data_IF_711896562816
#
_entry.id   IF_711896562816
#
_cell.length_a   1.000
_cell.length_b   1.000
_cell.length_c   1.000
_cell.angle_alpha   90.00
_cell.angle_beta   90.00
_cell.angle_gamma   90.00
#
_symmetry.space_group_name_H-M   'P 1'
#
loop_
_entity.id
_entity.type
_entity.pdbx_description
1 polymer ?
#
# COMPACT_ATOMS: atom_id res chain seq x y z
N UNK A 1 -10.47 12.69 -4.22
CA UNK A 1 -11.60 13.17 -5.02
C UNK A 1 -10.54 14.00 -6.09
N UNK A 2 -9.53 14.63 -5.55
CA UNK A 2 -8.80 15.59 -6.21
C UNK A 2 -7.84 14.86 -6.88
N UNK A 3 -7.09 13.97 -6.22
CA UNK A 3 -5.77 12.88 -6.35
C UNK A 3 -6.83 12.05 -7.03
N UNK A 4 -7.84 11.42 -6.77
CA UNK A 4 -8.49 10.50 -8.22
C UNK A 4 -8.55 10.87 -9.27
N UNK A 5 -8.87 11.84 -9.52
CA UNK A 5 -9.06 12.66 -10.94
C UNK A 5 -8.05 12.70 -11.43
N UNK A 6 -6.81 13.31 -10.57
CA UNK A 6 -5.40 13.22 -11.64
C UNK A 6 -5.16 11.74 -11.89
N UNK A 7 -5.08 10.81 -11.12
CA UNK A 7 -4.75 9.68 -11.17
C UNK A 7 -5.54 9.04 -12.39
N UNK A 8 -6.66 9.09 -12.38
CA UNK A 8 -7.55 8.77 -13.89
C UNK A 8 -7.10 9.24 -14.96
N UNK A 9 -7.09 10.69 -14.87
CA UNK A 9 -6.43 11.54 -16.54
C UNK A 9 -5.17 11.16 -16.62
N UNK A 10 -3.89 10.46 -15.93
CA UNK A 10 -3.01 10.20 -16.07
C UNK A 10 -2.66 8.81 -16.62
N UNK A 11 -4.29 7.73 -16.53
CA UNK A 11 -4.12 6.45 -16.58
C UNK A 11 -3.00 5.66 -15.40
N UNK A 12 -3.50 6.31 -14.55
CA UNK A 12 -2.83 5.46 -13.57
C UNK A 12 -3.86 4.64 -12.50
N UNK A 13 -3.37 3.24 -12.53
CA UNK A 13 -4.72 2.05 -12.12
C UNK A 13 -5.04 2.30 -10.76
N UNK A 14 -6.05 1.90 -10.76
CA UNK A 14 -6.60 2.13 -9.15
C UNK A 14 -6.07 1.22 -8.22
N UNK A 15 -5.41 0.14 -8.20
CA UNK A 15 -5.06 -1.06 -7.61
C UNK A 15 -3.23 -1.60 -7.86
N UNK A 16 -2.81 -2.25 -6.71
CA UNK A 16 -1.76 -3.16 -7.74
C UNK A 16 -1.94 -4.06 -8.07
N UNK A 17 -3.24 -4.62 -7.98
CA UNK A 17 -3.53 -5.43 -8.76
C UNK A 17 -3.89 -5.31 -9.99
N UNK A 18 -4.88 -4.36 -10.61
CA UNK A 18 -4.48 -3.48 -11.35
C UNK A 18 -3.55 -3.45 -12.11
N UNK A 19 -3.08 -2.80 -11.44
CA UNK A 19 -0.86 -2.66 -12.69
C UNK A 19 -0.39 -3.70 -12.85
N UNK A 20 -0.93 -5.36 -12.99
CA UNK A 20 -0.42 -6.46 -13.16
C UNK A 20 -0.01 -7.36 -11.85
N UNK A 21 -0.05 -7.01 -10.87
CA UNK A 21 0.85 -7.82 -9.88
C UNK A 21 -0.14 -8.78 -9.72
N UNK A 22 0.54 -10.70 -9.65
CA UNK A 22 -0.62 -11.43 -9.15
C UNK A 22 -0.81 -11.41 -8.19
N UNK A 23 -1.85 -11.99 -7.29
CA UNK A 23 -2.30 -12.08 -6.05
C UNK A 23 -1.73 -13.22 -5.11
N UNK A 24 -1.16 -13.79 -5.58
CA UNK A 24 -0.77 -15.53 -5.48
C UNK A 24 1.08 -14.80 -4.69
N UNK A 25 1.48 -13.73 -5.69
CA UNK A 25 2.75 -13.25 -5.51
C UNK A 25 2.59 -12.25 -4.40
N UNK A 26 1.68 -11.31 -4.65
CA UNK A 26 1.50 -10.50 -3.92
C UNK A 26 1.65 -10.91 -1.95
N UNK A 27 0.24 -11.54 -2.12
CA UNK A 27 0.47 -11.91 -0.46
C UNK A 27 1.06 -13.43 0.28
N UNK A 28 2.37 -13.71 -1.01
CA UNK A 28 3.78 -14.76 -0.69
C UNK A 28 4.64 -13.53 -0.04
N UNK A 29 4.30 -12.17 0.08
CA UNK A 29 5.44 -11.28 0.07
C UNK A 29 4.97 -9.46 0.68
N UNK A 30 4.20 -9.55 0.95
CA UNK A 30 3.29 -8.68 1.39
C UNK A 30 3.99 -8.72 3.34
N UNK A 31 4.25 -9.60 4.01
CA UNK A 31 4.27 -9.77 5.26
C UNK A 31 6.13 -8.86 5.19
N UNK A 32 7.04 -9.69 4.49
CA UNK A 32 8.26 -9.42 4.00
C UNK A 32 8.15 -7.66 3.94
N UNK A 33 7.91 -7.16 2.80
CA UNK A 33 7.23 -5.98 2.23
C UNK A 33 7.00 -4.99 3.49
N UNK A 34 6.45 -5.47 4.49
CA UNK A 34 5.96 -4.75 5.82
C UNK A 34 7.02 -4.33 6.76
N UNK A 35 7.58 -5.59 6.96
CA UNK A 35 9.17 -5.08 7.64
C UNK A 35 9.84 -4.39 6.88
N UNK A 36 10.18 -4.80 5.88
CA UNK A 36 11.26 -3.97 4.95
C UNK A 36 10.58 -2.33 4.92
N UNK A 37 9.41 -2.37 4.87
CA UNK A 37 8.95 -0.69 4.75
C UNK A 37 9.12 -0.39 6.26
N UNK A 38 9.30 -0.80 7.42
CA UNK A 38 9.09 -0.29 8.89
C UNK A 38 10.58 -0.38 8.98
N UNK A 39 11.04 -0.83 8.68
CA UNK A 39 13.01 -0.73 8.68
C UNK A 39 13.70 0.48 7.93
N UNK A 40 12.63 1.02 7.07
CA UNK A 40 12.94 1.75 6.05
C UNK A 40 13.65 3.39 6.38
N UNK A 41 14.69 4.06 6.42
CA UNK A 41 14.96 5.10 7.12
C UNK A 41 14.14 6.42 6.74
N UNK A 42 13.63 6.35 5.79
CA UNK A 42 11.85 7.34 5.40
C UNK A 42 11.08 6.86 6.53
N UNK A 43 10.42 6.03 7.01
CA UNK A 43 9.71 5.32 8.38
C UNK A 43 10.26 6.43 9.58
N UNK A 44 11.21 6.48 9.92
CA UNK A 44 11.77 7.45 11.31
C UNK A 44 11.15 8.71 11.03
N UNK A 45 10.70 9.65 9.78
CA UNK A 45 10.49 11.15 9.63
C UNK A 45 8.80 10.82 9.57
N UNK A 46 8.28 10.16 9.49
CA UNK A 46 6.24 9.45 9.47
C UNK A 46 5.86 10.31 10.23
N UNK A 47 5.14 11.17 10.62
CA UNK A 47 4.41 12.10 11.59
C UNK A 47 3.87 10.78 12.60
N UNK A 48 3.44 9.79 11.83
CA UNK A 48 2.95 8.67 12.52
C UNK A 48 4.04 7.37 13.00
N UNK A 49 4.62 6.76 13.61
CA UNK A 49 5.33 5.82 13.83
C UNK A 49 4.35 4.68 13.60
N UNK A 50 4.71 3.74 12.48
CA UNK A 50 3.76 2.69 12.18
C UNK A 50 4.12 1.34 12.64
N UNK A 51 2.97 0.79 13.20
CA UNK A 51 3.17 -0.81 13.29
C UNK A 51 3.57 -1.36 12.06
N UNK A 52 4.20 -2.51 11.80
CA UNK A 52 3.98 -3.70 10.64
C UNK A 52 2.79 -4.10 10.55
N UNK A 53 1.95 -4.61 10.93
CA UNK A 53 1.17 -4.81 11.20
C UNK A 53 -0.53 -3.27 10.33
N UNK A 54 0.32 -2.67 10.94
CA UNK A 54 -0.40 -1.03 9.84
C UNK A 54 0.03 -1.16 8.45
N UNK A 55 1.20 -1.16 8.17
CA UNK A 55 1.84 -1.07 7.11
C UNK A 55 1.10 -2.49 5.91
N UNK A 56 1.05 -3.72 6.78
CA UNK A 56 0.66 -5.14 6.19
C UNK A 56 -0.44 -4.61 5.77
N UNK A 57 -1.45 -4.29 6.44
CA UNK A 57 -2.96 -3.38 5.95
C UNK A 57 -3.26 -2.17 4.84
N UNK A 58 -2.35 -1.33 4.87
CA UNK A 58 -2.33 -0.27 4.34
C UNK A 58 -2.08 -0.93 2.54
N UNK A 59 -0.96 -1.53 2.63
CA UNK A 59 -0.56 -2.47 1.44
C UNK A 59 -1.79 -3.37 1.12
N UNK A 60 -2.18 -4.19 1.78
CA UNK A 60 -3.54 -4.91 1.28
C UNK A 60 -4.67 -3.91 0.37
N UNK A 61 -4.89 -2.88 1.84
CA UNK A 61 -5.96 -2.11 0.71
C UNK A 61 -5.27 -1.54 -0.33
N UNK A 62 -3.73 -1.17 -0.68
CA UNK A 62 -3.60 -0.60 -2.01
C UNK A 62 -3.93 -2.00 -2.89
N UNK A 63 -3.14 -2.95 -2.53
CA UNK A 63 -3.57 -4.11 -3.72
C UNK A 63 -5.12 -4.86 -3.83
N UNK A 64 -6.24 -4.28 -3.12
CA UNK A 64 -7.24 -4.53 -3.62
C UNK A 64 -8.05 -3.88 -3.81
N UNK A 65 -7.63 -2.18 -3.60
CA UNK A 65 -8.21 -1.14 -4.18
C UNK A 65 -9.03 -0.51 -3.48
N UNK A 66 -8.99 -0.66 -2.06
CA UNK A 66 -10.11 -0.28 -0.68
C UNK A 66 -9.25 0.77 -0.01
N UNK A 67 -10.44 1.60 0.49
CA UNK A 67 -9.35 2.56 1.27
C UNK A 67 -8.97 2.32 2.86
N UNK A 68 -8.14 2.35 3.13
CA UNK A 68 -7.58 2.05 4.65
C UNK A 68 -8.39 2.88 5.59
N UNK A 69 -9.02 1.89 6.55
CA UNK A 69 -9.60 1.71 7.73
C UNK A 69 -8.97 1.53 9.07
N UNK A 70 -9.28 2.42 9.72
CA UNK A 70 -8.42 2.36 11.08
C UNK A 70 -9.35 1.13 11.99
N UNK A 71 -8.47 0.49 12.67
CA UNK A 71 -9.04 -0.88 13.64
C UNK A 71 -8.86 -0.48 15.13
#
# INVERSE_FOLDING_TARGET
AWLESIKAELGIPKSIREAGVQEADFLAHVDKLSEDAFDDQCTGANPRYPLVSELRQLLLASFYGEAFAEQ
#
